data_IF_395010900456
#
_entry.id   IF_395010900456
#
_cell.length_a   1.000
_cell.length_b   1.000
_cell.length_c   1.000
_cell.angle_alpha   90.00
_cell.angle_beta   90.00
_cell.angle_gamma   90.00
#
_symmetry.space_group_name_H-M   'P 1'
#
loop_
_entity.id
_entity.type
_entity.pdbx_description
1 polymer ?
#
# COMPACT_ATOMS: atom_id res chain seq x y z
N UNK A 1 1.14 -2.71 8.12
CA UNK A 1 2.66 -1.94 8.15
C UNK A 1 3.07 -0.60 9.32
N UNK A 2 3.44 -0.66 10.20
CA UNK A 2 3.68 0.01 11.05
C UNK A 2 4.31 1.43 10.59
N UNK A 3 4.83 2.16 9.68
CA UNK A 3 4.55 3.42 9.34
C UNK A 3 5.48 3.44 7.88
N UNK A 4 4.81 4.31 6.89
CA UNK A 4 5.16 4.27 5.31
C UNK A 4 5.08 6.13 5.49
N UNK A 5 6.55 6.46 5.61
CA UNK A 5 6.90 7.53 5.40
C UNK A 5 7.83 7.80 4.72
N UNK A 6 7.73 8.08 3.36
CA UNK A 6 8.81 9.02 2.32
C UNK A 6 9.40 9.98 2.79
N UNK A 7 10.80 10.60 2.87
CA UNK A 7 11.67 12.19 2.74
C UNK A 7 11.67 12.59 1.92
N UNK A 8 11.60 11.94 0.45
CA UNK A 8 11.30 12.32 -1.44
C UNK A 8 10.51 11.49 -1.59
N UNK A 9 9.87 11.60 -2.85
CA UNK A 9 8.90 10.83 -3.55
C UNK A 9 9.97 10.03 -4.85
N UNK A 10 10.74 8.81 -3.97
CA UNK A 10 11.53 8.06 -5.14
C UNK A 10 10.49 6.46 -5.17
N UNK A 11 10.81 6.42 -6.28
CA UNK A 11 10.44 5.25 -6.59
C UNK A 11 11.34 3.56 -6.06
N UNK A 12 13.12 4.01 -5.80
CA UNK A 12 13.91 2.99 -5.49
C UNK A 12 13.74 2.38 -4.42
N UNK A 13 12.86 4.09 -3.30
CA UNK A 13 13.06 3.15 -1.96
C UNK A 13 11.80 2.22 -1.97
N UNK A 14 10.48 2.70 -2.56
CA UNK A 14 9.65 1.86 -2.75
C UNK A 14 9.61 0.81 -3.15
N UNK A 15 10.40 0.80 -4.12
CA UNK A 15 11.01 -0.91 -4.56
C UNK A 15 11.15 -1.69 -3.57
N UNK A 16 12.35 -1.03 -2.81
CA UNK A 16 12.87 -1.80 -1.76
C UNK A 16 11.74 -2.48 -0.47
N UNK A 17 10.90 -1.71 -0.67
CA UNK A 17 9.61 -1.58 0.55
C UNK A 17 8.51 -2.88 -0.16
N UNK A 18 8.80 -2.96 -1.32
CA UNK A 18 7.66 -3.84 -1.90
C UNK A 18 8.79 -5.34 -1.86
N UNK A 19 9.69 -5.27 -1.95
CA UNK A 19 10.92 -6.70 -1.70
C UNK A 19 10.58 -7.35 -0.49
N UNK A 20 10.94 -5.71 0.45
CA UNK A 20 10.82 -6.07 1.98
C UNK A 20 10.00 -7.38 2.30
N UNK A 21 8.71 -6.87 1.72
CA UNK A 21 7.40 -7.53 1.51
C UNK A 21 7.34 -8.75 1.20
N UNK A 22 7.70 -8.88 0.08
CA UNK A 22 7.56 -9.86 -0.84
C UNK A 22 8.56 -11.23 -0.49
N UNK A 23 9.41 -10.76 0.74
CA UNK A 23 10.28 -11.70 1.34
C UNK A 23 9.75 -12.34 2.80
N UNK A 24 8.14 -12.16 2.53
CA UNK A 24 7.39 -12.50 3.77
C UNK A 24 6.69 -13.84 2.86
N UNK A 25 6.76 -15.07 3.98
CA UNK A 25 6.32 -16.17 3.28
C UNK A 25 4.50 -15.92 2.83
N UNK A 26 4.39 -16.22 1.90
CA UNK A 26 2.91 -15.88 1.28
C UNK A 26 2.73 -14.83 0.60
N UNK A 27 3.74 -13.32 0.26
CA UNK A 27 3.66 -12.35 -0.36
C UNK A 27 4.48 -12.56 -1.46
N UNK A 28 5.14 -13.45 -1.93
CA UNK A 28 6.31 -13.62 -2.47
C UNK A 28 5.18 -13.07 -3.93
N UNK A 29 4.10 -13.26 -4.33
CA UNK A 29 3.36 -12.39 -5.63
C UNK A 29 3.58 -11.23 -5.65
N UNK A 30 3.84 -10.38 -4.54
CA UNK A 30 3.96 -8.65 -4.65
C UNK A 30 5.11 -8.28 -5.75
N UNK A 31 6.24 -9.31 -6.27
CA UNK A 31 6.72 -8.56 -7.06
C UNK A 31 6.99 -9.54 -8.38
N UNK A 32 6.28 -10.84 -8.52
CA UNK A 32 5.60 -11.63 -9.49
C UNK A 32 4.67 -11.26 -11.16
N UNK A 33 3.75 -10.74 -9.60
CA UNK A 33 2.07 -10.20 -10.39
C UNK A 33 2.82 -9.13 -11.42
N UNK A 34 1.94 -9.19 -12.46
CA UNK A 34 2.60 -8.23 -13.09
C UNK A 34 1.27 -6.78 -13.41
N UNK A 35 0.22 -6.85 -12.45
CA UNK A 35 -0.91 -6.02 -12.23
C UNK A 35 -2.02 -6.57 -10.76
N UNK A 36 -2.52 -5.45 -10.61
CA UNK A 36 -3.40 -5.55 -9.31
C UNK A 36 -3.10 -6.19 -8.18
N UNK A 37 -1.35 -5.89 -7.74
CA UNK A 37 -1.00 -6.75 -6.95
C UNK A 37 -1.14 -6.31 -5.27
N UNK A 38 -1.22 -4.87 -5.08
CA UNK A 38 -1.52 -4.93 -3.82
C UNK A 38 -2.09 -3.27 -3.71
N UNK A 39 -3.10 -3.49 -3.01
CA UNK A 39 -3.27 -1.68 -2.67
C UNK A 39 -2.78 -1.39 -1.19
N UNK A 40 -2.10 -0.01 -1.24
CA UNK A 40 -1.75 -0.10 -0.01
C UNK A 40 -2.85 1.37 0.32
N UNK A 41 -3.65 0.88 1.50
CA UNK A 41 -4.57 2.09 2.34
C UNK A 41 -3.41 2.72 3.25
N UNK A 42 -3.74 3.91 3.03
CA UNK A 42 -3.13 5.00 3.90
C UNK A 42 -4.34 5.92 4.96
N UNK A 43 -3.81 5.95 5.98
CA UNK A 43 -4.77 6.79 6.96
C UNK A 43 -4.68 7.91 6.96
N UNK A 44 -3.61 9.20 5.99
CA UNK A 44 -3.75 10.46 5.79
C UNK A 44 -3.04 10.12 4.45
N UNK A 45 -3.26 10.95 3.40
CA UNK A 45 -3.23 11.46 2.47
C UNK A 45 -1.38 12.36 2.74
N UNK A 46 -0.79 11.35 1.33
CA UNK A 46 0.87 11.61 1.84
C UNK A 46 0.86 11.40 0.40
N UNK A 47 1.80 12.68 -0.25
CA UNK A 47 1.61 12.72 -1.68
C UNK A 47 3.45 12.29 -2.01
N UNK A 48 4.14 12.04 -1.18
CA UNK A 48 5.37 11.70 -1.24
C UNK A 48 5.28 9.87 -1.45
N UNK A 49 4.27 9.51 -0.93
CA UNK A 49 4.10 7.93 -0.52
C UNK A 49 3.58 7.57 -2.27
N UNK A 50 2.90 8.61 -2.60
CA UNK A 50 1.59 8.31 -3.75
C UNK A 50 2.59 8.56 -5.35
N UNK A 51 3.32 9.52 -4.78
CA UNK A 51 4.20 9.63 -6.15
C UNK A 51 5.31 8.69 -6.39
N UNK A 52 5.69 7.97 -4.95
CA UNK A 52 6.73 7.20 -5.02
C UNK A 52 6.48 5.35 -5.31
N UNK A 53 4.87 5.41 -5.44
CA UNK A 53 4.44 4.63 -5.85
C UNK A 53 3.50 4.44 -7.36
N UNK A 54 3.27 5.65 -7.33
CA UNK A 54 2.68 5.94 -8.94
C UNK A 54 3.43 5.21 -10.56
N UNK A 55 5.07 4.92 -10.09
CA UNK A 55 5.39 4.52 -11.49
C UNK A 55 5.22 2.81 -10.97
N UNK A 56 4.60 2.25 -10.35
CA UNK A 56 4.49 1.06 -10.28
C UNK A 56 2.81 0.53 -10.97
N UNK A 57 2.80 -0.16 -12.21
CA UNK A 57 1.48 -0.67 -12.76
C UNK A 57 0.97 -1.88 -11.89
N UNK A 58 1.42 -2.13 -10.91
CA UNK A 58 1.14 -3.13 -10.10
C UNK A 58 0.54 -3.09 -8.96
N UNK A 59 0.80 -1.82 -7.92
CA UNK A 59 0.40 -1.25 -6.62
C UNK A 59 -0.56 0.01 -6.79
N UNK A 60 -1.50 0.02 -6.47
CA UNK A 60 -2.08 1.35 -6.16
C UNK A 60 -2.14 1.89 -4.81
N UNK A 61 -2.17 3.09 -4.22
CA UNK A 61 -2.10 3.89 -3.12
C UNK A 61 -2.91 4.94 -2.95
N UNK A 62 -3.81 4.39 -1.89
CA UNK A 62 -4.96 5.26 -2.26
C UNK A 62 -5.03 5.16 -0.02
N UNK A 63 -6.47 6.51 0.29
CA UNK A 63 -6.87 6.61 1.40
C UNK A 63 -7.60 5.59 2.51
N UNK A 64 -7.43 5.00 3.34
CA UNK A 64 -8.13 4.33 3.82
C UNK A 64 -10.23 4.76 4.17
N UNK A 65 -9.90 6.56 3.97
CA UNK A 65 -11.43 6.84 3.89
C UNK A 65 -12.34 6.55 2.32
N UNK A 66 -11.47 6.11 1.42
CA UNK A 66 -12.01 6.04 0.25
C UNK A 66 -11.75 4.39 -0.14
N UNK A 67 -11.10 3.87 0.51
CA UNK A 67 -11.17 2.30 0.33
C UNK A 67 -12.37 1.56 -0.11
N UNK A 68 -12.69 0.99 -0.79
CA UNK A 68 -13.69 0.28 -1.55
C UNK A 68 -13.98 -1.27 -1.33
N UNK A 69 -15.14 -2.04 -1.70
CA UNK A 69 -14.96 -3.08 -1.29
C UNK A 69 -14.35 -3.78 -2.81
N UNK A 70 -14.45 -3.26 -4.10
CA UNK A 70 -13.88 -3.15 -5.31
C UNK A 70 -12.57 -3.14 -5.26
N UNK A 71 -11.96 -2.48 -4.69
CA UNK A 71 -10.30 -2.54 -4.39
C UNK A 71 -9.82 -3.95 -3.97
N UNK A 72 -10.48 -4.59 -2.55
CA UNK A 72 -10.52 -5.23 -2.07
C UNK A 72 -10.63 -6.77 -2.95
N UNK A 73 -11.65 -6.53 -3.54
CA UNK A 73 -11.79 -7.74 -4.67
C UNK A 73 -10.61 -7.91 -5.73
N UNK A 74 -10.64 -6.62 -6.39
CA UNK A 74 -9.41 -5.92 -7.46
C UNK A 74 -8.01 -6.53 -7.36
N UNK A 75 -7.38 -6.44 -5.98
CA UNK A 75 -5.99 -6.77 -5.80
C UNK A 75 -6.08 -7.28 -4.55
N UNK A 76 -4.82 -8.26 -4.96
CA UNK A 76 -4.73 -9.35 -4.02
C UNK A 76 -4.55 -9.52 -3.03
N UNK A 77 -3.44 -8.44 -2.85
CA UNK A 77 -2.93 -7.84 -1.24
C UNK A 77 -3.86 -6.28 -0.51
N UNK A 78 -3.84 -6.23 0.12
CA UNK A 78 -4.46 -4.86 0.98
C UNK A 78 -3.20 -4.87 2.41
N UNK A 79 -2.91 -3.89 1.62
CA UNK A 79 -1.35 -3.34 2.59
C UNK A 79 -2.03 -2.30 3.54
N UNK A 80 -2.47 -2.11 4.98
CA UNK A 80 -2.95 -1.23 5.56
C UNK A 80 -1.49 -0.39 6.32
N UNK A 81 -1.34 1.17 6.02
CA UNK A 81 0.04 1.86 6.57
C UNK A 81 -0.88 1.88 8.38
N UNK A 82 -0.03 2.26 9.38
CA UNK A 82 -0.32 2.78 10.08
C UNK A 82 -1.58 2.06 11.13
N UNK A 83 -1.73 0.89 10.97
CA UNK A 83 -2.87 -0.22 11.30
C UNK A 83 -3.68 0.69 12.57
N UNK A 84 -3.24 1.15 13.64
CA UNK A 84 -3.69 1.97 14.81
C UNK A 84 -4.66 2.65 14.42
N UNK A 85 -4.47 3.63 13.83
CA UNK A 85 -5.02 5.00 13.43
C UNK A 85 -6.20 4.63 11.59
N UNK A 86 -5.07 3.63 11.16
CA UNK A 86 -6.30 3.39 10.21
C UNK A 86 -7.50 2.07 10.72
N UNK A 87 -7.17 1.77 11.51
CA UNK A 87 -8.75 0.97 12.09
C UNK A 87 -9.46 1.81 13.00
N UNK A 88 -9.21 2.73 13.56
CA UNK A 88 -9.80 3.87 13.99
C UNK A 88 -11.05 4.14 13.22
N UNK A 89 -10.26 4.85 12.11
CA UNK A 89 -11.40 4.91 10.77
C UNK A 89 -12.33 4.01 10.39
N UNK A 90 -12.26 2.67 11.03
CA UNK A 90 -13.23 1.68 10.67
C UNK A 90 -14.43 1.56 12.10
N UNK A 91 -13.59 1.86 13.19
CA UNK A 91 -14.44 1.71 14.37
C UNK A 91 -15.03 2.82 14.60
N UNK A 92 -14.78 3.78 14.37
CA UNK A 92 -15.89 5.23 14.55
C UNK A 92 -16.69 4.99 13.42
N UNK A 93 -17.60 4.06 13.70
CA UNK A 93 -19.28 3.77 13.46
C UNK A 93 -19.57 5.32 13.54
#
# INVERSE_FOLDING_TARGET
VDSLDFAAPKAAEAREVIKSLSGIKGYERLTTKKVNTAFIALPKKDKSVEKSFNNFGNVEVGEIRNLNPLHVLNYKYLVIANPKESLAHFETK
#
